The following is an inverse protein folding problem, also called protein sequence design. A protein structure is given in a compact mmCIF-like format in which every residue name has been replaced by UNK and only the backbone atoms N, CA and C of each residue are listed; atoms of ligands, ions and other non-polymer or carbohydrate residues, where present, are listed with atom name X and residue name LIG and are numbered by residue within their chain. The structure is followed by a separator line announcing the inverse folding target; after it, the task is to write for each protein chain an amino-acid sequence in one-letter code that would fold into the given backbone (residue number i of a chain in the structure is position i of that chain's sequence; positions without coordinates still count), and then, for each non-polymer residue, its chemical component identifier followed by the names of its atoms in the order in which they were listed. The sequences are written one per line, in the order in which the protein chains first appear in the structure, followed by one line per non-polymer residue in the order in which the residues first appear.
data_IF_738539822351
#
_entry.id   IF_738539822351
#
_cell.length_a   1.000
_cell.length_b   1.000
_cell.length_c   1.000
_cell.angle_alpha   90.00
_cell.angle_beta   90.00
_cell.angle_gamma   90.00
#
_symmetry.space_group_name_H-M   'P 1'
#
loop_
_entity.id
_entity.type
_entity.pdbx_description
1 polymer ?
#
# COMPACT_ATOMS: atom_id res chain seq x y z
N UNK A 1 -19.54 11.43 -2.92
CA UNK A 1 -21.20 11.06 -4.08
C UNK A 1 -21.36 12.15 -4.80
N UNK A 2 -21.21 11.87 -5.92
CA UNK A 2 -20.99 13.09 -7.10
C UNK A 2 -22.80 12.99 -7.47
N UNK A 3 -23.44 13.83 -7.83
CA UNK A 3 -24.63 14.89 -8.53
C UNK A 3 -25.30 14.00 -9.56
N UNK A 4 -24.02 13.35 -10.63
CA UNK A 4 -24.39 12.45 -11.35
C UNK A 4 -24.36 11.15 -10.97
N UNK A 5 -23.41 10.35 -9.86
CA UNK A 5 -23.53 9.27 -9.86
C UNK A 5 -25.25 8.73 -9.03
N UNK A 6 -25.72 9.86 -8.00
CA UNK A 6 -27.06 9.59 -7.65
C UNK A 6 -27.98 9.17 -9.05
N UNK A 7 -27.40 10.39 -9.94
CA UNK A 7 -28.45 9.90 -10.97
C UNK A 7 -28.87 8.76 -11.71
N UNK A 8 -27.30 7.61 -11.83
CA UNK A 8 -26.94 6.94 -12.45
C UNK A 8 -27.84 5.89 -11.53
N UNK A 9 -27.60 5.65 -10.09
CA UNK A 9 -27.92 4.77 -9.18
C UNK A 9 -29.91 5.04 -9.08
N UNK A 10 -29.96 5.71 -9.26
CA UNK A 10 -31.68 5.99 -9.62
C UNK A 10 -32.57 5.56 -10.47
N UNK A 11 -31.66 5.89 -12.01
CA UNK A 11 -32.16 5.33 -13.06
C UNK A 11 -32.16 3.86 -13.09
N UNK A 12 -30.83 3.37 -12.79
CA UNK A 12 -30.68 1.74 -12.38
C UNK A 12 -31.93 0.90 -11.52
N UNK A 13 -31.66 1.48 -10.62
CA UNK A 13 -33.22 1.58 -9.49
C UNK A 13 -34.86 1.09 -9.98
N UNK A 14 -34.87 2.40 -10.75
CA UNK A 14 -36.27 2.15 -11.62
C UNK A 14 -36.18 1.14 -12.36
N UNK A 15 -34.57 1.28 -13.26
CA UNK A 15 -34.93 0.28 -14.71
C UNK A 15 -35.35 -1.48 -14.08
N UNK A 16 -34.55 -1.52 -12.97
CA UNK A 16 -34.69 -2.76 -11.88
C UNK A 16 -35.96 -3.39 -11.69
N UNK A 17 -36.80 -1.77 -11.17
CA UNK A 17 -38.24 -2.35 -11.25
C UNK A 17 -39.28 -2.35 -12.29
N UNK A 18 -38.92 -1.87 -13.25
CA UNK A 18 -39.58 -2.34 -14.69
C UNK A 18 -39.56 -3.26 -15.11
N UNK A 19 -37.72 -3.66 -14.94
CA UNK A 19 -37.77 -5.37 -15.25
C UNK A 19 -38.66 -6.19 -14.55
N UNK A 20 -38.85 -6.25 -12.96
CA UNK A 20 -39.91 -7.08 -12.23
C UNK A 20 -41.24 -7.01 -12.58
N UNK A 21 -41.41 -5.97 -13.12
CA UNK A 21 -42.98 -5.91 -13.79
C UNK A 21 -43.28 -6.23 -15.01
N UNK A 22 -42.06 -6.40 -15.37
CA UNK A 22 -42.29 -6.97 -16.70
C UNK A 22 -41.75 -6.04 -17.96
N UNK A 23 -41.71 -4.98 -17.83
CA UNK A 23 -41.84 -3.67 -18.46
C UNK A 23 -40.46 -3.77 -19.05
N UNK A 24 -39.71 -4.77 -19.54
CA UNK A 24 -38.81 -4.33 -20.53
C UNK A 24 -38.16 -3.29 -21.34
N UNK A 25 -38.93 -2.77 -22.08
CA UNK A 25 -38.75 -1.51 -22.65
C UNK A 25 -38.37 -0.38 -21.84
N UNK A 26 -38.71 -0.06 -20.95
CA UNK A 26 -38.93 1.00 -19.75
C UNK A 26 -37.29 0.38 -19.09
N UNK A 27 -37.25 -0.94 -18.76
CA UNK A 27 -35.91 -0.92 -17.91
C UNK A 27 -34.72 -0.64 -19.18
N UNK A 28 -34.97 -1.22 -19.82
CA UNK A 28 -33.89 -0.73 -21.11
C UNK A 28 -33.41 0.47 -21.31
N UNK A 29 -34.21 1.14 -20.82
CA UNK A 29 -34.63 3.18 -21.58
C UNK A 29 -33.46 3.49 -20.34
N UNK A 30 -34.06 3.13 -18.53
CA UNK A 30 -33.54 3.44 -17.95
C UNK A 30 -31.75 3.06 -17.72
N UNK A 31 -31.70 1.89 -17.78
CA UNK A 31 -30.05 1.59 -17.76
C UNK A 31 -29.51 1.86 -19.00
N UNK A 32 -30.12 2.21 -20.03
CA UNK A 32 -29.10 3.14 -20.85
C UNK A 32 -28.40 4.41 -20.55
N UNK A 33 -29.87 5.19 -20.02
CA UNK A 33 -29.75 6.46 -19.17
C UNK A 33 -28.47 6.36 -18.04
N UNK A 34 -28.64 5.18 -17.31
CA UNK A 34 -27.75 4.76 -16.51
C UNK A 34 -26.38 4.60 -16.99
N UNK A 35 -26.04 3.88 -17.92
CA UNK A 35 -24.82 3.48 -18.81
C UNK A 35 -24.22 5.22 -19.52
N UNK A 36 -24.85 5.96 -19.89
CA UNK A 36 -24.66 6.91 -20.28
C UNK A 36 -23.82 8.04 -19.02
N UNK A 37 -24.86 7.85 -17.64
CA UNK A 37 -23.63 8.73 -17.06
C UNK A 37 -22.61 8.24 -16.49
N UNK A 38 -22.39 7.00 -16.21
CA UNK A 38 -21.48 5.85 -16.33
C UNK A 38 -20.29 6.32 -16.75
N UNK A 39 -20.33 6.32 -18.51
CA UNK A 39 -19.43 6.73 -19.53
C UNK A 39 -18.83 8.40 -18.91
N UNK A 40 -19.71 8.88 -19.04
CA UNK A 40 -19.42 10.15 -18.27
C UNK A 40 -17.97 10.79 -17.14
N UNK A 41 -18.72 9.87 -16.20
CA UNK A 41 -17.74 9.56 -14.94
C UNK A 41 -16.31 8.60 -15.93
N UNK A 42 -16.86 7.50 -15.71
CA UNK A 42 -15.50 7.20 -16.78
C UNK A 42 -14.39 8.23 -17.54
N UNK A 43 -14.71 8.67 -18.08
CA UNK A 43 -13.52 9.88 -19.05
C UNK A 43 -12.81 11.08 -17.79
N UNK A 44 -13.93 11.19 -17.06
CA UNK A 44 -12.82 11.83 -15.79
C UNK A 44 -12.42 11.21 -14.83
N UNK A 45 -13.01 10.00 -14.48
CA UNK A 45 -12.04 9.15 -13.50
C UNK A 45 -12.35 7.68 -13.90
N UNK A 46 -11.49 7.50 -14.48
CA UNK A 46 -11.28 6.16 -15.42
C UNK A 46 -11.53 4.45 -14.62
N UNK A 47 -11.26 4.79 -12.88
CA UNK A 47 -11.08 3.80 -12.63
C UNK A 47 -12.16 4.00 -11.45
N UNK A 48 -12.92 5.06 -11.23
CA UNK A 48 -13.72 5.25 -10.50
C UNK A 48 -14.92 3.79 -10.04
N UNK A 49 -14.60 3.35 -8.52
CA UNK A 49 -14.98 2.12 -8.26
C UNK A 49 -16.57 1.56 -8.49
N UNK A 50 -17.29 3.27 -7.78
CA UNK A 50 -18.61 2.96 -7.80
C UNK A 50 -19.52 3.27 -8.76
N UNK A 51 -19.11 3.32 -10.32
CA UNK A 51 -19.62 3.27 -11.39
C UNK A 51 -19.07 2.54 -12.16
N UNK A 52 -18.06 1.85 -11.83
CA UNK A 52 -17.33 0.22 -12.37
C UNK A 52 -18.38 -1.06 -11.54
N UNK A 53 -18.57 -0.60 -9.87
CA UNK A 53 -19.68 -1.94 -9.96
C UNK A 53 -21.05 -1.84 -10.33
N UNK A 54 -21.18 -0.26 -10.53
CA UNK A 54 -22.60 0.05 -11.00
C UNK A 54 -23.22 -0.20 -12.87
N UNK A 55 -22.41 -0.36 -13.61
CA UNK A 55 -21.64 -0.87 -14.79
C UNK A 55 -22.22 -2.66 -14.89
N UNK A 56 -21.38 -3.22 -13.50
CA UNK A 56 -21.44 -5.00 -13.85
C UNK A 56 -22.93 -5.00 -13.18
N UNK A 57 -23.34 -4.83 -12.37
CA UNK A 57 -25.06 -4.40 -12.03
C UNK A 57 -25.69 -4.52 -13.06
N UNK A 58 -25.82 -3.66 -14.20
CA UNK A 58 -26.67 -3.16 -15.16
C UNK A 58 -26.35 -4.57 -16.18
N UNK A 59 -25.30 -5.03 -16.05
CA UNK A 59 -24.98 -5.78 -17.32
C UNK A 59 -25.63 -7.06 -16.34
N UNK A 60 -25.40 -7.66 -15.19
CA UNK A 60 -25.71 -8.50 -14.60
C UNK A 60 -27.66 -8.72 -14.81
N UNK A 61 -28.21 -7.54 -14.84
CA UNK A 61 -29.64 -7.23 -14.79
C UNK A 61 -30.46 -7.82 -16.42
N UNK A 62 -29.35 -7.11 -17.17
CA UNK A 62 -29.94 -7.40 -18.51
C UNK A 62 -29.39 -8.89 -19.02
N UNK A 63 -28.00 -9.26 -19.03
CA UNK A 63 -27.97 -10.65 -19.15
C UNK A 63 -28.53 -11.85 -18.65
N UNK A 64 -28.77 -11.91 -17.63
CA UNK A 64 -29.34 -12.65 -16.57
C UNK A 64 -27.76 -13.80 -16.01
N UNK A 65 -27.73 -14.13 -15.02
CA UNK A 65 -26.79 -14.83 -13.95
C UNK A 65 -26.35 -15.59 -14.66
N UNK A 66 -26.59 -16.80 -15.44
CA UNK A 66 -25.86 -17.80 -16.66
C UNK A 66 -25.07 -16.90 -17.48
N UNK A 67 -25.71 -15.94 -18.51
CA UNK A 67 -24.74 -15.20 -19.27
C UNK A 67 -24.20 -14.24 -18.45
N UNK A 68 -24.38 -13.88 -17.41
CA UNK A 68 -23.34 -13.02 -16.71
C UNK A 68 -21.97 -13.35 -16.14
N UNK A 69 -22.46 -14.73 -15.52
CA UNK A 69 -21.44 -15.14 -15.24
C UNK A 69 -20.17 -16.07 -16.22
N UNK A 70 -20.75 -15.99 -17.13
CA UNK A 70 -19.40 -16.50 -18.74
C UNK A 70 -18.91 -15.05 -19.00
N UNK A 71 -19.72 -14.02 -19.01
CA UNK A 71 -19.14 -12.69 -19.20
C UNK A 71 -18.10 -12.12 -17.55
N UNK A 72 -18.17 -12.32 -16.43
CA UNK A 72 -17.42 -12.38 -15.66
C UNK A 72 -16.23 -13.24 -15.85
N UNK A 73 -16.17 -14.47 -15.96
CA UNK A 73 -15.07 -15.04 -16.52
C UNK A 73 -13.66 -14.39 -17.64
N UNK A 74 -15.29 -14.15 -18.56
CA UNK A 74 -14.11 -13.05 -19.75
C UNK A 74 -13.28 -12.04 -18.99
N UNK A 75 -14.30 -11.22 -18.27
CA UNK A 75 -13.36 -9.90 -17.56
C UNK A 75 -12.61 -10.07 -17.08
N UNK A 76 -12.73 -11.01 -16.31
CA UNK A 76 -11.46 -11.80 -15.14
C UNK A 76 -10.16 -12.09 -16.02
N UNK A 77 -10.39 -12.59 -17.12
CA UNK A 77 -9.08 -12.81 -17.61
C UNK A 77 -8.43 -11.86 -18.40
N UNK A 78 -9.39 -11.11 -19.13
CA UNK A 78 -8.84 -9.37 -19.54
C UNK A 78 -7.95 -9.09 -18.65
N UNK A 79 -8.78 -8.67 -17.08
CA UNK A 79 -8.13 -7.90 -16.22
C UNK A 79 -6.83 -8.89 -15.67
N UNK A 80 -6.57 -9.94 -16.00
CA UNK A 80 -5.49 -10.77 -15.20
C UNK A 80 -4.07 -10.42 -16.73
N UNK A 81 -4.55 -9.88 -18.17
CA UNK A 81 -3.72 -9.70 -19.55
C UNK A 81 -3.48 -8.22 -19.61
N UNK A 82 -4.37 -7.18 -18.57
CA UNK A 82 -4.20 -5.96 -18.98
C UNK A 82 -2.94 -5.70 -18.30
N UNK A 83 -1.80 -4.96 -19.64
CA UNK A 83 -0.42 -4.55 -19.05
C UNK A 83 -1.01 -2.95 -18.11
N UNK A 84 -2.22 -1.97 -17.84
CA UNK A 84 -2.33 -1.31 -17.03
C UNK A 84 -2.64 -1.93 -15.87
N UNK A 85 -1.66 -2.27 -14.80
CA UNK A 85 -1.86 -2.86 -13.73
C UNK A 85 -3.17 -1.86 -12.79
N UNK A 86 -2.97 -0.57 -12.73
CA UNK A 86 -4.41 0.52 -11.89
C UNK A 86 -5.44 -0.30 -12.72
N UNK A 87 -5.61 -0.12 -13.82
CA UNK A 87 -6.78 -1.03 -14.68
C UNK A 87 -6.92 -2.48 -14.25
N UNK A 88 -6.13 -3.07 -14.38
CA UNK A 88 -6.45 -4.76 -14.18
C UNK A 88 -6.98 -4.77 -12.69
N UNK A 89 -6.70 -3.74 -11.83
CA UNK A 89 -6.78 -3.85 -10.50
C UNK A 89 -7.93 -3.44 -10.00
N UNK A 90 -8.39 -2.75 -10.39
CA UNK A 90 -9.60 -1.98 -10.43
C UNK A 90 -10.69 -2.64 -10.83
N UNK A 91 -10.56 -3.02 -12.11
CA UNK A 91 -11.65 -4.23 -12.81
C UNK A 91 -11.96 -5.35 -12.09
N UNK A 92 -10.53 -6.07 -11.72
CA UNK A 92 -11.01 -7.32 -10.54
C UNK A 92 -11.17 -7.08 -9.09
N UNK A 93 -11.20 -5.77 -8.72
CA UNK A 93 -11.74 -5.69 -7.23
C UNK A 93 -13.67 -4.99 -7.70
N UNK A 94 -13.88 -4.49 -8.85
CA UNK A 94 -15.11 -4.48 -9.25
C UNK A 94 -16.38 -5.52 -9.37
N UNK A 95 -15.53 -6.35 -9.89
CA UNK A 95 -15.89 -7.97 -10.07
C UNK A 95 -15.80 -8.78 -8.58
N UNK A 96 -14.92 -8.28 -7.65
CA UNK A 96 -14.86 -8.45 -6.17
C UNK A 96 -16.07 -7.91 -5.33
N UNK A 97 -16.77 -7.17 -5.77
CA UNK A 97 -17.71 -6.36 -5.11
C UNK A 97 -19.27 -7.55 -5.77
N UNK A 98 -19.23 -7.63 -6.99
CA UNK A 98 -20.52 -8.38 -7.35
C UNK A 98 -20.27 -9.89 -7.03
N UNK A 99 -19.39 -10.32 -6.89
CA UNK A 99 -19.17 -11.95 -6.43
C UNK A 99 -17.83 -12.17 -5.75
N UNK A 100 -17.28 -12.14 -4.47
CA UNK A 100 -16.28 -11.77 -3.86
C UNK A 100 -15.90 -13.90 -4.33
N UNK A 101 -16.92 -14.50 -4.16
CA UNK A 101 -16.96 -15.86 -3.96
C UNK A 101 -16.53 -16.82 -5.40
N UNK A 102 -16.61 -15.44 -6.22
CA UNK A 102 -16.25 -16.43 -7.52
C UNK A 102 -14.75 -17.11 -8.03
N UNK A 103 -14.73 -18.60 -8.83
CA UNK A 103 -13.85 -19.01 -8.72
C UNK A 103 -12.56 -18.47 -8.91
N UNK A 104 -11.26 -18.28 -8.35
CA UNK A 104 -9.99 -17.75 -8.99
C UNK A 104 -9.85 -16.27 -8.82
N UNK A 105 -11.11 -15.47 -8.64
CA UNK A 105 -10.88 -14.13 -8.20
C UNK A 105 -10.05 -13.54 -7.45
N UNK A 106 -10.08 -14.35 -6.37
CA UNK A 106 -9.18 -13.90 -5.14
C UNK A 106 -7.38 -14.41 -5.69
N UNK A 107 -7.76 -15.52 -6.27
CA UNK A 107 -5.72 -15.29 -6.62
C UNK A 107 -5.81 -14.50 -8.17
N UNK A 108 -6.69 -13.77 -9.13
CA UNK A 108 -5.99 -13.18 -9.65
C UNK A 108 -6.21 -11.62 -9.10
N UNK A 109 -6.71 -11.08 -7.88
CA UNK A 109 -6.50 -10.23 -7.45
C UNK A 109 -4.83 -10.17 -6.85
N UNK A 110 -4.41 -11.06 -6.03
CA UNK A 110 -3.64 -11.31 -5.42
C UNK A 110 -1.97 -11.60 -6.21
N UNK A 111 -2.68 -12.18 -7.31
CA UNK A 111 -1.38 -11.95 -8.37
C UNK A 111 -1.21 -10.31 -9.38
N UNK A 112 -2.00 -9.12 -9.65
CA UNK A 112 -1.97 -8.31 -9.76
C UNK A 112 -1.38 -7.68 -8.91
N UNK A 113 -1.86 -7.52 -7.31
CA UNK A 113 -1.57 -7.20 -6.30
C UNK A 113 0.26 -7.10 -6.02
N UNK A 114 0.48 -8.53 -6.82
CA UNK A 114 1.95 -9.07 -6.67
C UNK A 114 2.95 -8.35 -7.54
N UNK A 115 2.10 -7.90 -8.55
CA UNK A 115 2.73 -7.03 -9.56
C UNK A 115 2.74 -5.79 -9.66
N UNK A 116 1.42 -4.68 -8.62
CA UNK A 116 1.84 -3.55 -8.74
C UNK A 116 2.73 -3.25 -7.61
N UNK A 117 2.62 -4.20 -6.21
CA UNK A 117 3.65 -3.93 -5.51
C UNK A 117 5.23 -4.79 -5.34
N UNK A 118 5.05 -5.27 -6.92
CA UNK A 118 6.69 -5.73 -7.19
C UNK A 118 7.73 -5.16 -6.50
N UNK A 119 8.62 -5.62 -5.54
CA UNK A 119 10.05 -4.79 -5.26
C UNK A 119 10.83 -4.76 -6.59
N UNK A 120 11.19 -3.99 -7.08
CA UNK A 120 12.06 -3.70 -8.15
C UNK A 120 13.26 -5.06 -7.86
N UNK A 121 13.59 -5.82 -9.72
CA UNK A 121 14.43 -6.91 -8.95
C UNK A 121 15.59 -6.25 -8.91
N UNK A 122 16.17 -7.42 -8.03
CA UNK A 122 17.42 -6.70 -7.18
C UNK A 122 18.57 -7.19 -8.40
N UNK A 123 19.59 -5.83 -9.75
CA UNK A 123 20.33 -6.34 -9.84
C UNK A 123 21.31 -6.69 -9.86
N UNK A 124 22.45 -7.68 -10.13
CA UNK A 124 23.84 -7.03 -9.87
C UNK A 124 24.39 -5.99 -9.53
N UNK A 125 24.30 -5.10 -9.93
CA UNK A 125 24.42 -4.06 -9.26
C UNK A 125 23.70 -3.76 -7.53
N UNK A 126 23.33 -4.02 -7.76
CA UNK A 126 22.62 -3.72 -6.12
C UNK A 126 22.98 -4.74 -5.24
N UNK A 127 23.03 -5.63 -5.71
CA UNK A 127 23.62 -6.76 -4.70
C UNK A 127 25.25 -6.45 -4.35
N UNK A 128 25.87 -5.36 -5.61
CA UNK A 128 27.61 -5.94 -5.24
C UNK A 128 27.59 -4.10 -4.19
N UNK A 129 26.53 -3.12 -4.76
CA UNK A 129 26.75 -1.97 -3.79
C UNK A 129 26.28 -1.96 -2.14
N UNK A 130 24.90 -3.23 -2.05
CA UNK A 130 24.04 -3.43 -0.46
C UNK A 130 25.61 -3.92 0.09
N UNK A 131 26.46 -5.00 -0.75
CA UNK A 131 27.80 -5.74 -0.12
C UNK A 131 29.31 -4.98 0.03
N UNK A 132 28.99 -3.55 -0.63
CA UNK A 132 29.97 -2.70 -0.43
C UNK A 132 29.61 -1.71 0.67
N UNK A 133 28.11 -1.25 1.05
CA UNK A 133 27.69 -0.74 2.00
C UNK A 133 27.60 -1.13 3.88
N UNK A 134 27.68 -2.52 3.10
CA UNK A 134 27.94 -3.40 4.16
C UNK A 134 28.90 -3.81 4.99
N UNK A 135 30.29 -3.72 3.83
CA UNK A 135 31.80 -3.59 4.20
C UNK A 135 31.73 -2.16 5.34
N UNK A 136 31.36 -1.69 4.79
CA UNK A 136 31.73 0.01 5.24
C UNK A 136 31.40 0.05 6.65
N UNK A 137 29.83 -0.18 6.56
CA UNK A 137 29.04 -0.66 8.31
C UNK A 137 29.47 -1.26 9.23
N UNK A 138 30.55 -2.44 8.57
CA UNK A 138 31.31 -3.27 9.56
C UNK A 138 32.72 -2.55 9.84
N UNK A 139 33.54 -1.90 8.81
CA UNK A 139 34.27 -0.98 9.56
C UNK A 139 33.95 -0.25 10.22
N UNK A 140 33.34 0.79 10.57
CA UNK A 140 32.71 2.20 11.63
C UNK A 140 32.37 1.13 12.57
N UNK A 141 31.38 -0.12 12.86
CA UNK A 141 31.46 -0.70 13.74
C UNK A 141 32.77 -1.48 14.64
N UNK A 142 33.67 -2.03 13.89
CA UNK A 142 35.23 -2.55 14.44
C UNK A 142 35.60 -1.81 14.75
N UNK A 143 35.59 0.04 14.71
CA UNK A 143 35.97 0.82 15.86
C UNK A 143 35.53 1.04 17.06
N UNK A 144 34.79 0.29 17.32
CA UNK A 144 34.18 0.08 19.15
C UNK A 144 33.48 1.53 19.76
N UNK A 145 33.55 2.36 18.05
CA UNK A 145 33.09 4.17 18.87
C UNK A 145 31.95 4.18 19.07
N UNK A 146 30.69 4.28 19.80
CA UNK A 146 29.85 4.52 19.71
C UNK A 146 28.81 5.37 18.75
N UNK A 147 29.62 6.59 18.58
CA UNK A 147 29.30 7.84 17.53
C UNK A 147 29.02 7.25 16.74
N UNK A 148 29.70 5.97 15.93
CA UNK A 148 29.88 5.87 14.87
C UNK A 148 28.97 4.49 14.14
N UNK A 149 27.90 3.96 15.54
CA UNK A 149 26.89 3.36 15.36
C UNK A 149 25.51 3.48 14.00
N UNK A 150 25.46 5.38 14.32
CA UNK A 150 24.37 5.14 13.70
C UNK A 150 25.11 5.69 12.61
N UNK A 151 26.28 6.58 12.21
CA UNK A 151 26.68 6.20 10.28
C UNK A 151 26.79 4.70 9.89
N UNK A 152 27.09 3.66 10.79
CA UNK A 152 26.92 2.24 10.42
C UNK A 152 25.65 1.86 9.75
N UNK A 153 24.46 2.24 11.14
CA UNK A 153 23.63 1.67 10.83
C UNK A 153 22.97 2.49 9.52
N UNK A 154 22.87 3.75 9.14
CA UNK A 154 22.59 4.28 8.09
C UNK A 154 23.07 3.72 6.69
N UNK A 155 24.03 3.47 6.61
CA UNK A 155 24.71 2.11 5.41
C UNK A 155 24.01 1.18 5.81
N UNK A 156 23.58 0.41 6.67
CA UNK A 156 22.98 -0.93 6.72
C UNK A 156 21.32 -0.60 6.22
N UNK A 157 21.00 0.19 6.63
CA UNK A 157 20.13 0.46 6.19
C UNK A 157 19.59 0.93 4.38
N UNK A 158 20.41 1.53 3.93
CA UNK A 158 21.13 1.66 2.41
C UNK A 158 20.85 0.49 1.98
N UNK A 159 22.19 -0.68 2.27
CA UNK A 159 22.03 -2.17 1.81
C UNK A 159 21.07 -2.30 1.85
N UNK A 160 20.08 -2.41 2.64
CA UNK A 160 18.99 -3.19 2.52
C UNK A 160 17.83 -3.15 2.06
N UNK A 161 18.08 -1.56 1.46
CA UNK A 161 16.83 -0.74 0.75
C UNK A 161 17.08 -1.50 -0.83
N UNK A 162 18.61 -1.90 -1.24
CA UNK A 162 19.04 -2.14 -2.21
C UNK A 162 19.12 -4.03 -2.50
N UNK A 163 19.72 -4.23 -1.53
CA UNK A 163 18.81 -5.69 -1.40
C UNK A 163 18.54 -6.45 0.08
N UNK A 164 17.01 -6.33 0.11
CA UNK A 164 16.41 -6.82 1.36
C UNK A 164 17.15 -8.14 2.00
N UNK A 165 17.49 -8.89 1.13
CA UNK A 165 17.94 -10.34 1.47
C UNK A 165 19.70 -10.45 2.12
N UNK A 166 20.36 -9.41 2.12
CA UNK A 166 21.27 -9.10 2.59
C UNK A 166 21.18 -9.75 4.51
N UNK A 167 21.98 -11.18 4.49
CA UNK A 167 21.21 -11.45 5.90
C UNK A 167 22.22 -11.07 6.50
N UNK A 168 23.75 -11.02 6.07
CA UNK A 168 24.98 -10.24 7.12
C UNK A 168 24.71 -8.64 7.30
N UNK A 169 24.32 -8.02 6.36
CA UNK A 169 23.80 -6.58 6.92
C UNK A 169 22.07 -6.61 7.98
N UNK A 170 21.53 -7.49 7.71
CA UNK A 170 20.34 -7.63 8.74
C UNK A 170 20.71 -8.07 10.16
N UNK A 171 22.10 -9.06 10.45
CA UNK A 171 22.69 -9.37 11.32
C UNK A 171 23.55 -8.20 12.30
N UNK A 172 24.20 -7.60 11.59
CA UNK A 172 24.65 -6.55 12.36
C UNK A 172 24.04 -5.19 12.49
N UNK A 173 23.03 -5.15 11.37
CA UNK A 173 21.98 -3.75 12.08
C UNK A 173 21.20 -4.73 13.35
N UNK A 174 20.82 -5.36 13.80
CA UNK A 174 20.44 -6.40 14.60
C UNK A 174 21.54 -6.54 15.76
N UNK A 175 22.36 -6.39 15.77
CA UNK A 175 23.86 -6.73 16.40
C UNK A 175 24.11 -5.20 17.43
N UNK A 176 23.94 -3.81 16.49
CA UNK A 176 23.87 -2.82 16.55
C UNK A 176 23.33 -2.33 17.28
N UNK A 177 22.36 -2.66 17.14
CA UNK A 177 21.03 -2.28 17.67
C UNK A 177 20.99 -2.52 19.52
N UNK A 178 21.11 -3.53 19.28
CA UNK A 178 21.13 -4.34 20.98
C UNK A 178 22.66 -4.33 21.65
N UNK A 179 23.59 -3.73 21.23
CA UNK A 179 24.69 -2.94 21.61
C UNK A 179 24.24 -1.33 22.19
N UNK A 180 23.41 -0.70 21.32
CA UNK A 180 22.93 0.50 21.40
C UNK A 180 22.17 0.99 22.63
N UNK A 181 21.30 -0.52 22.84
CA UNK A 181 20.41 -0.96 23.99
C UNK A 181 21.22 -1.41 25.62
N UNK A 182 22.21 -2.09 25.44
CA UNK A 182 23.18 -2.60 26.34
C UNK A 182 23.24 -1.59 26.67
N UNK A 183 23.28 -0.97 28.08
CA UNK A 183 23.98 -0.40 29.63
C UNK A 183 23.61 1.37 29.34
N UNK A 184 21.84 1.13 28.52
CA UNK A 184 20.82 2.15 29.06
C UNK A 184 20.38 2.28 30.16
N UNK A 185 20.34 3.20 30.94
CA UNK A 185 19.20 2.82 32.18
C UNK A 185 18.05 2.67 32.10
N UNK A 186 17.74 3.12 30.98
CA UNK A 186 16.42 3.43 30.53
C UNK A 186 16.10 2.19 29.42
N UNK A 187 15.86 1.31 29.55
CA UNK A 187 15.35 0.25 28.71
C UNK A 187 14.39 0.53 27.83
N UNK A 188 14.56 0.37 26.13
CA UNK A 188 13.90 0.33 24.75
C UNK A 188 13.59 -0.32 24.69
N UNK A 189 12.29 -1.15 24.27
CA UNK A 189 12.37 -2.93 23.26
C UNK A 189 12.68 -2.41 21.78
N UNK A 190 13.83 -3.41 21.17
CA UNK A 190 14.08 -3.81 19.78
C UNK A 190 13.01 -2.98 18.53
N UNK A 191 11.81 -3.14 18.79
CA UNK A 191 11.14 -2.79 18.16
C UNK A 191 10.77 -0.97 18.18
N UNK A 192 11.13 -0.55 19.58
CA UNK A 192 10.58 0.90 19.73
C UNK A 192 12.46 1.66 19.18
N UNK A 193 13.40 0.69 19.50
CA UNK A 193 14.48 1.15 19.45
C UNK A 193 14.64 1.58 17.45
N UNK A 194 13.94 0.61 16.80
CA UNK A 194 13.90 0.70 15.30
C UNK A 194 13.38 1.91 14.57
N UNK A 195 12.14 2.13 15.34
CA UNK A 195 11.12 3.63 15.75
C UNK A 195 11.96 4.86 15.80
N UNK A 196 12.51 4.61 16.90
CA UNK A 196 14.02 5.58 17.84
C UNK A 196 14.58 6.29 16.35
N UNK A 197 15.33 5.21 15.39
CA UNK A 197 16.88 5.57 15.00
C UNK A 197 15.48 5.55 13.55
N UNK A 198 14.65 5.28 12.69
CA UNK A 198 14.19 6.12 12.14
C UNK A 198 13.94 7.41 12.15
N UNK A 199 13.35 7.62 13.23
CA UNK A 199 12.53 8.96 13.24
C UNK A 199 14.32 9.71 13.74
N UNK A 200 14.73 9.48 13.78
CA UNK A 200 16.44 9.86 13.88
C UNK A 200 16.86 10.65 12.64
N UNK A 201 17.00 9.26 11.84
CA UNK A 201 17.29 9.45 10.59
C UNK A 201 16.46 10.22 9.29
N UNK A 202 15.14 10.48 9.87
CA UNK A 202 14.31 11.80 9.19
C UNK A 202 14.83 12.49 9.70
N UNK A 203 14.61 13.20 10.89
CA UNK A 203 15.62 14.73 11.32
C UNK A 203 16.62 15.17 10.94
N UNK A 204 17.61 14.07 10.67
CA UNK A 204 18.29 14.22 10.05
C UNK A 204 18.92 14.60 8.69
N UNK A 205 17.51 14.09 8.06
CA UNK A 205 17.23 14.44 6.76
C UNK A 205 16.27 15.84 6.05
N UNK A 206 16.33 16.44 7.33
CA UNK A 206 15.30 17.97 7.12
C UNK A 206 13.56 17.09 7.17
N UNK A 207 13.44 15.88 7.43
CA UNK A 207 12.12 15.35 7.76
C UNK A 207 11.04 15.78 8.73
N UNK A 208 10.83 16.59 9.39
CA UNK A 208 10.86 16.63 10.56
C UNK A 208 9.10 16.27 10.90
N UNK A 209 8.67 16.18 9.64
CA UNK A 209 6.67 15.50 9.83
C UNK A 209 6.60 14.30 10.03
N UNK A 210 7.68 13.59 9.33
CA UNK A 210 7.70 12.38 9.27
C UNK A 210 8.50 11.73 10.28
N UNK A 211 9.40 12.67 10.79
CA UNK A 211 10.14 12.39 11.98
C UNK A 211 8.98 12.25 13.29
N UNK A 212 8.36 13.17 13.25
CA UNK A 212 7.17 13.12 14.24
C UNK A 212 5.92 12.34 14.74
N UNK A 213 5.38 12.14 12.92
CA UNK A 213 4.84 10.74 13.18
C UNK A 213 5.50 9.51 14.17
N UNK A 214 6.09 9.11 13.77
CA UNK A 214 7.48 8.23 14.41
C UNK A 214 7.43 8.27 16.30
N UNK A 215 7.74 9.66 16.11
CA UNK A 215 8.01 10.23 17.55
C UNK A 215 6.65 9.86 18.50
N UNK A 216 4.91 10.35 17.16
CA UNK A 216 4.30 9.83 18.40
C UNK A 216 3.75 8.07 18.46
N UNK A 217 4.32 7.62 17.76
CA UNK A 217 3.92 6.01 18.05
C UNK A 217 4.77 5.22 18.93
N UNK A 218 6.50 6.54 19.16
CA UNK A 218 6.95 5.65 20.02
C UNK A 218 6.64 6.32 21.04
N UNK A 219 6.11 7.43 21.64
CA UNK A 219 5.08 7.86 22.45
C UNK A 219 4.23 6.97 23.29
N UNK A 220 3.36 5.85 22.52
CA UNK A 220 2.60 5.11 22.44
C UNK A 220 2.85 3.85 23.47
N UNK A 221 4.05 3.47 23.76
CA UNK A 221 4.52 2.87 25.24
C UNK A 221 4.86 3.91 26.37
N UNK A 222 4.24 3.91 27.30
CA UNK A 222 4.89 4.95 28.18
C UNK A 222 6.47 5.05 29.22
N UNK A 223 6.67 3.77 28.73
CA UNK A 223 8.42 3.40 29.33
C UNK A 223 8.83 4.47 28.59
N UNK A 224 8.81 4.66 26.92
CA UNK A 224 9.70 6.13 26.41
C UNK A 224 9.52 7.35 25.99
N UNK A 225 8.41 7.16 27.37
CA UNK A 225 8.54 8.68 27.55
C UNK A 225 9.67 9.36 28.45
N UNK A 226 10.53 8.84 29.38
CA UNK A 226 11.42 9.04 30.06
C UNK A 226 12.71 8.34 29.49
N UNK A 227 12.91 7.91 28.58
CA UNK A 227 13.97 7.74 27.63
C UNK A 227 14.67 8.88 27.24
N UNK A 228 15.97 9.48 27.62
CA UNK A 228 16.81 10.57 27.12
C UNK A 228 16.88 10.85 25.79
N UNK A 229 16.94 9.79 25.01
CA UNK A 229 17.12 9.79 23.70
C UNK A 229 15.57 10.20 22.72
N UNK A 230 14.46 9.73 23.53
CA UNK A 230 13.19 9.83 23.03
C UNK A 230 12.86 11.78 23.06
N UNK A 231 13.39 12.24 24.47
CA UNK A 231 13.30 13.49 24.69
C UNK A 231 14.53 14.32 23.69
N UNK A 232 15.71 13.98 23.30
CA UNK A 232 16.32 14.44 22.52
C UNK A 232 15.86 14.52 21.41
N UNK A 233 15.33 13.55 20.85
CA UNK A 233 14.13 13.11 19.49
C UNK A 233 13.55 14.09 19.34
N UNK A 234 12.66 14.27 20.20
CA UNK A 234 11.42 15.79 20.57
C UNK A 234 11.89 16.98 20.42
N UNK A 235 12.99 17.59 21.16
CA UNK A 235 13.92 18.51 21.30
C UNK A 235 14.73 19.06 19.91
N UNK A 236 14.79 17.64 19.30
CA UNK A 236 15.38 18.03 17.77
C UNK A 236 14.47 18.21 16.59
N UNK A 237 12.93 17.45 16.70
CA UNK A 237 12.12 18.12 15.94
C UNK A 237 11.22 19.02 16.47
N UNK A 238 11.24 19.73 17.13
CA UNK A 238 11.07 20.79 17.34
C UNK A 238 11.85 22.17 17.05
N UNK A 239 12.93 21.88 17.13
CA UNK A 239 14.48 22.78 16.33
C UNK A 239 14.25 22.27 14.59
N UNK A 240 13.61 21.69 14.58
CA UNK A 240 13.82 21.28 13.12
C UNK A 240 12.63 21.82 12.31
N UNK A 241 11.20 22.13 13.00
CA UNK A 241 10.05 22.74 12.31
C UNK A 241 10.27 24.34 12.49
#
# INVERSE_FOLDING_TARGET
MTKRMNLANESYRIGLKALREGNREEADKQFATALQIIEQIKIEYPYHRESGVLYLKIQKAQLGDARFRAQFQTIMREAMNEPNLQKAYADLKDLEEIDPNFPGLKAAIVRVEGRIYQKPEVTANDRAESARLYDQARQLYNTRTRDNYKNALAQLNRALVLNPQNVSAQNLKNQILRELNIGSSYAISPDDLKILIAAENLVSRGDCNGAAALLAQLKRNPVNNNNPRVRALEANIEACR
#
